data_IF_246489102900
#
_entry.id   IF_246489102900
#
_cell.length_a   1.000
_cell.length_b   1.000
_cell.length_c   1.000
_cell.angle_alpha   90.00
_cell.angle_beta   90.00
_cell.angle_gamma   90.00
#
_symmetry.space_group_name_H-M   'P 1'
#
loop_
_entity.id
_entity.type
_entity.pdbx_description
1 polymer ?
#
# COMPACT_ATOMS: atom_id res chain seq x y z
N UNK A 1 -2.67 -24.31 -26.94
CA UNK A 1 -2.58 -23.36 -26.18
C UNK A 1 -3.36 -22.72 -25.37
N UNK A 2 -3.43 -22.88 -24.22
CA UNK A 2 -4.21 -22.27 -23.04
C UNK A 2 -4.27 -20.99 -23.19
N UNK A 3 -5.56 -20.07 -23.65
CA UNK A 3 -5.85 -18.48 -23.12
C UNK A 3 -5.79 -18.60 -22.05
N UNK A 4 -4.65 -17.97 -21.19
CA UNK A 4 -5.06 -17.36 -19.83
C UNK A 4 -5.96 -16.69 -19.56
N UNK A 5 -6.87 -16.92 -18.80
CA UNK A 5 -8.15 -15.56 -18.84
C UNK A 5 -7.58 -14.66 -17.17
N UNK A 6 -8.11 -13.62 -17.58
CA UNK A 6 -8.02 -12.53 -16.69
C UNK A 6 -6.59 -11.46 -16.66
N UNK A 7 -6.54 -10.89 -17.43
CA UNK A 7 -5.83 -10.04 -17.79
C UNK A 7 -6.84 -8.80 -17.38
N UNK A 8 -7.12 -8.20 -16.21
CA UNK A 8 -7.32 -6.84 -15.56
C UNK A 8 -6.61 -5.84 -16.23
N UNK A 9 -6.76 -5.35 -16.95
CA UNK A 9 -5.63 -3.81 -16.96
C UNK A 9 -5.02 -3.32 -15.87
N UNK A 10 -3.72 -3.63 -15.95
CA UNK A 10 -3.26 -3.37 -14.86
C UNK A 10 -3.37 -1.62 -14.37
N UNK A 11 -4.11 -1.32 -13.41
CA UNK A 11 -3.98 0.21 -12.88
C UNK A 11 -2.38 0.24 -12.18
N UNK A 12 -1.91 1.45 -12.77
CA UNK A 12 -1.03 2.68 -12.46
C UNK A 12 -1.02 3.65 -11.84
N UNK A 13 -0.07 4.31 -10.89
CA UNK A 13 0.36 5.86 -10.63
C UNK A 13 1.21 6.42 -11.75
N UNK A 14 1.09 7.68 -12.00
CA UNK A 14 2.85 8.18 -12.57
C UNK A 14 3.18 8.83 -11.30
N UNK A 15 4.06 8.26 -11.06
CA UNK A 15 4.95 9.06 -10.00
C UNK A 15 5.41 10.16 -10.05
N UNK A 16 5.65 10.69 -11.37
CA UNK A 16 6.00 12.35 -11.12
C UNK A 16 4.54 13.13 -10.67
N UNK A 17 3.45 12.59 -11.69
CA UNK A 17 2.92 13.91 -11.53
C UNK A 17 1.21 13.12 -10.30
N UNK A 18 1.37 11.72 -9.88
CA UNK A 18 0.25 11.53 -9.01
C UNK A 18 -0.93 10.75 -9.99
N UNK A 19 -1.22 10.93 -11.09
CA UNK A 19 -2.15 11.20 -11.93
C UNK A 19 -2.58 9.43 -12.26
N UNK A 20 -3.64 8.41 -12.02
CA UNK A 20 -3.81 7.36 -12.46
C UNK A 20 -4.02 7.25 -14.12
N UNK A 21 -3.86 6.02 -14.38
CA UNK A 21 -4.06 5.27 -15.17
C UNK A 21 -3.96 4.03 -15.31
N UNK A 22 -4.51 3.31 -16.72
CA UNK A 22 -4.67 1.99 -16.86
C UNK A 22 -3.40 1.46 -18.27
N UNK A 23 -2.58 0.33 -18.05
CA UNK A 23 -1.46 -0.26 -18.68
C UNK A 23 -2.35 -0.70 -20.36
N UNK A 24 -2.45 -0.19 -21.13
CA UNK A 24 -3.05 -1.05 -22.44
C UNK A 24 -2.11 -1.74 -23.56
N UNK A 25 -0.84 -1.31 -23.40
CA UNK A 25 0.21 -2.06 -24.08
C UNK A 25 1.81 -2.30 -22.90
N UNK A 26 2.54 -3.15 -23.45
CA UNK A 26 4.17 -2.58 -22.94
C UNK A 26 5.14 -3.31 -23.68
N UNK A 27 6.08 -2.83 -24.37
CA UNK A 27 7.74 -2.85 -25.12
C UNK A 27 8.38 -3.15 -24.41
N UNK A 28 9.30 -4.26 -25.15
CA UNK A 28 10.78 -3.96 -24.10
C UNK A 28 11.63 -3.47 -25.45
N UNK A 29 12.15 -1.99 -24.46
CA UNK A 29 13.15 -1.23 -25.54
C UNK A 29 13.98 -1.03 -24.87
N UNK A 30 15.44 -0.99 -25.06
CA UNK A 30 16.52 0.22 -24.78
C UNK A 30 15.94 1.31 -24.09
N UNK A 31 16.92 1.48 -23.08
CA UNK A 31 17.38 3.00 -22.38
C UNK A 31 18.19 3.20 -22.18
N UNK A 32 19.49 3.50 -22.90
CA UNK A 32 20.70 3.64 -23.07
C UNK A 32 21.32 2.07 -23.55
N UNK A 33 22.02 1.39 -22.53
CA UNK A 33 22.52 -0.36 -22.34
C UNK A 33 21.86 -0.98 -22.21
N UNK A 34 20.78 -0.77 -21.16
CA UNK A 34 20.12 -1.56 -20.27
C UNK A 34 18.81 -1.85 -21.65
N UNK A 35 18.26 -2.84 -21.01
CA UNK A 35 16.74 -3.67 -21.75
C UNK A 35 15.71 -3.17 -20.45
N UNK A 36 14.73 -2.35 -20.78
CA UNK A 36 13.84 -1.27 -19.82
C UNK A 36 12.35 -2.11 -20.23
N UNK A 37 11.50 -1.84 -19.72
CA UNK A 37 10.01 -2.03 -20.13
C UNK A 37 9.54 -0.68 -20.61
N UNK A 38 8.89 -0.58 -21.68
CA UNK A 38 7.88 0.73 -21.76
C UNK A 38 6.30 0.09 -21.77
N UNK A 39 5.94 1.37 -20.99
CA UNK A 39 4.18 1.14 -21.09
C UNK A 39 3.73 1.41 -21.49
N UNK A 40 2.64 1.62 -22.57
CA UNK A 40 1.60 2.57 -22.73
C UNK A 40 0.53 2.44 -21.83
N UNK A 41 0.30 3.82 -21.11
CA UNK A 41 -1.02 3.87 -20.58
C UNK A 41 -2.11 5.08 -20.77
N UNK A 42 -3.01 4.81 -20.62
CA UNK A 42 -4.21 5.58 -20.79
C UNK A 42 -4.68 6.17 -19.38
N UNK A 43 -4.04 7.73 -19.37
CA UNK A 43 -4.36 8.05 -18.25
C UNK A 43 -5.96 8.66 -18.00
N UNK A 44 -6.80 8.63 -16.37
CA UNK A 44 -7.76 9.09 -16.28
C UNK A 44 -8.09 10.06 -16.73
N UNK A 45 -7.45 11.09 -16.85
CA UNK A 45 -7.34 12.46 -16.67
C UNK A 45 -7.11 12.90 -18.34
N UNK A 46 -6.98 12.17 -19.18
CA UNK A 46 -7.14 12.02 -20.91
C UNK A 46 -7.16 10.67 -21.32
N UNK A 47 -8.29 10.22 -21.42
CA UNK A 47 -8.70 8.98 -21.79
C UNK A 47 -8.86 8.88 -23.28
N UNK A 48 -8.23 9.86 -24.01
CA UNK A 48 -7.88 9.99 -25.51
C UNK A 48 -6.99 9.99 -25.67
N UNK A 49 -5.92 9.69 -25.17
CA UNK A 49 -4.30 10.55 -25.42
C UNK A 49 -3.53 8.87 -24.21
N UNK A 50 -3.49 8.10 -24.87
CA UNK A 50 -2.60 7.16 -24.51
C UNK A 50 -0.94 7.49 -24.80
N UNK A 51 -0.51 7.25 -23.32
CA UNK A 51 0.75 8.03 -23.34
C UNK A 51 1.94 6.72 -23.13
N UNK A 52 3.11 6.69 -23.49
CA UNK A 52 4.12 6.05 -23.01
C UNK A 52 5.11 6.31 -21.72
N UNK A 53 5.11 5.33 -20.81
CA UNK A 53 6.01 5.81 -18.88
C UNK A 53 6.90 4.61 -19.55
N UNK A 54 8.10 4.45 -18.95
CA UNK A 54 8.99 3.60 -18.74
C UNK A 54 8.71 3.38 -17.17
N UNK A 55 8.92 1.95 -16.61
CA UNK A 55 8.58 0.75 -16.04
C UNK A 55 8.73 1.59 -14.54
N UNK A 56 10.09 2.75 -14.36
CA UNK A 56 10.47 2.66 -13.33
C UNK A 56 9.70 4.59 -12.79
N UNK A 57 9.15 5.10 -14.03
CA UNK A 57 8.02 5.74 -13.61
C UNK A 57 6.29 5.63 -13.30
N UNK A 58 5.96 4.49 -13.29
CA UNK A 58 5.01 3.76 -12.71
C UNK A 58 4.95 2.92 -11.48
N UNK A 59 4.51 3.42 -10.21
CA UNK A 59 4.07 3.24 -9.49
C UNK A 59 2.52 2.32 -8.75
N UNK A 60 2.27 1.39 -7.90
CA UNK A 60 1.12 0.84 -8.02
C UNK A 60 0.12 2.04 -7.42
N UNK A 61 -1.44 1.51 -7.35
CA UNK A 61 -2.48 2.61 -6.96
C UNK A 61 -2.52 2.02 -5.20
N UNK A 62 -1.85 1.10 -5.08
CA UNK A 62 -2.32 0.98 -3.16
C UNK A 62 -0.79 0.71 -2.77
N UNK A 63 -0.08 1.70 -1.99
CA UNK A 63 1.11 1.40 -1.03
C UNK A 63 0.71 1.35 0.09
N UNK A 64 1.47 -0.10 1.14
CA UNK A 64 1.61 0.08 1.77
C UNK A 64 2.83 0.14 2.95
N UNK A 65 2.58 0.88 3.94
CA UNK A 65 4.09 1.51 4.78
C UNK A 65 4.26 0.74 6.16
N UNK A 66 4.93 -0.14 6.82
CA UNK A 66 5.14 -0.58 7.88
C UNK A 66 5.98 0.01 8.59
N UNK A 67 4.99 0.53 10.16
CA UNK A 67 5.93 1.15 11.11
C UNK A 67 6.40 -0.12 11.97
N UNK A 68 7.06 -0.10 12.81
CA UNK A 68 7.81 -0.65 13.78
C UNK A 68 8.30 -0.17 15.04
N UNK A 69 7.63 -0.08 16.34
CA UNK A 69 8.33 -0.03 17.24
C UNK A 69 8.68 -1.14 18.28
N UNK A 70 9.74 -1.00 18.44
CA UNK A 70 10.43 -2.07 19.43
C UNK A 70 10.63 -1.60 20.81
N UNK A 71 9.91 -2.47 22.27
CA UNK A 71 9.99 -1.94 23.21
C UNK A 71 11.61 -2.44 23.96
N UNK A 72 12.19 -2.31 24.98
CA UNK A 72 13.55 -2.36 25.40
C UNK A 72 13.39 -3.77 26.06
N UNK A 73 11.89 -4.53 26.16
CA UNK A 73 11.94 -5.73 26.26
C UNK A 73 12.03 -6.87 25.29
N UNK A 74 12.12 -6.40 23.97
CA UNK A 74 11.77 -7.10 22.54
C UNK A 74 10.58 -7.59 22.14
N UNK A 75 9.67 -6.58 22.78
CA UNK A 75 8.08 -6.28 22.27
C UNK A 75 8.27 -5.59 21.42
N UNK A 76 7.18 -6.01 19.78
CA UNK A 76 7.13 -5.45 18.92
C UNK A 76 5.81 -5.06 18.43
N UNK A 77 5.67 -3.94 18.09
CA UNK A 77 4.00 -3.10 17.71
C UNK A 77 4.49 -2.89 16.32
N UNK A 78 3.45 -3.17 15.39
CA UNK A 78 3.45 -3.08 13.90
C UNK A 78 2.43 -1.99 13.43
N UNK A 79 2.18 -1.42 12.63
CA UNK A 79 1.29 -0.47 11.80
C UNK A 79 1.80 -0.99 10.29
N UNK A 80 0.59 -1.41 9.42
CA UNK A 80 0.83 -0.81 8.30
C UNK A 80 -0.08 0.36 8.14
N UNK A 81 0.42 0.99 7.68
CA UNK A 81 -0.31 2.34 6.79
C UNK A 81 -0.38 1.92 5.44
N UNK A 82 -1.33 1.62 4.88
CA UNK A 82 -2.21 1.11 2.96
C UNK A 82 -2.58 3.02 3.02
N UNK A 83 -2.25 3.34 1.66
CA UNK A 83 -2.50 4.62 1.13
C UNK A 83 -3.37 3.68 -0.42
N UNK A 84 -4.38 4.00 -0.75
CA UNK A 84 -4.80 3.42 -2.22
C UNK A 84 -5.23 5.06 -2.56
N UNK A 85 -4.54 5.18 -3.79
CA UNK A 85 -4.64 6.89 -4.53
C UNK A 85 -5.97 6.81 -5.39
N UNK A 86 -6.62 5.38 -5.64
CA UNK A 86 -7.97 5.68 -6.20
C UNK A 86 -8.89 5.91 -5.25
N UNK A 87 -8.67 6.13 -3.53
CA UNK A 87 -9.54 6.86 -3.14
C UNK A 87 -8.90 8.08 -2.06
N UNK A 88 -9.86 9.26 -2.47
CA UNK A 88 -9.49 10.42 -2.10
C UNK A 88 -9.05 10.46 -0.45
N UNK A 89 -8.21 10.75 0.22
CA UNK A 89 -8.13 10.85 1.48
C UNK A 89 -8.16 10.29 2.20
N UNK A 90 -7.94 8.86 2.16
CA UNK A 90 -8.35 7.59 3.21
C UNK A 90 -6.99 6.81 3.24
N UNK A 91 -6.59 7.12 4.27
CA UNK A 91 -5.61 5.92 5.05
C UNK A 91 -6.22 4.79 5.62
N UNK A 92 -5.93 3.52 5.34
CA UNK A 92 -6.28 2.57 5.87
C UNK A 92 -4.95 1.75 6.66
N UNK A 93 -5.48 1.79 8.19
CA UNK A 93 -4.59 1.42 9.20
C UNK A 93 -4.48 0.05 10.01
N UNK A 94 -3.63 -0.71 9.91
CA UNK A 94 -3.82 -1.90 10.54
C UNK A 94 -3.07 -2.28 12.09
N UNK A 95 -3.09 -1.85 12.96
CA UNK A 95 -2.13 -2.55 14.05
C UNK A 95 -2.11 -4.11 14.64
N UNK A 96 -1.13 -4.40 14.80
CA UNK A 96 -0.70 -5.77 15.60
C UNK A 96 0.69 -5.75 16.05
N UNK A 97 0.45 -6.71 17.36
CA UNK A 97 1.65 -7.10 18.26
C UNK A 97 2.21 -8.03 18.04
N UNK A 98 3.60 -8.42 18.42
CA UNK A 98 4.48 -9.49 18.51
C UNK A 98 4.53 -10.02 19.94
N UNK A 99 4.46 -11.38 20.92
CA UNK A 99 3.51 -12.26 19.99
C UNK A 99 2.01 -11.78 19.78
N UNK A 100 1.24 -12.53 18.49
CA UNK A 100 -0.01 -11.88 17.99
C UNK A 100 -1.16 -11.73 19.11
N UNK A 101 -0.76 -10.80 19.97
CA UNK A 101 -2.85 -10.15 20.41
C UNK A 101 -2.68 -8.80 20.85
N UNK A 102 -3.29 -8.09 20.53
CA UNK A 102 -3.21 -6.79 21.07
C UNK A 102 -3.85 -6.44 22.91
N UNK A 103 -4.36 -7.67 22.94
CA UNK A 103 -5.32 -7.98 23.92
C UNK A 103 -4.75 -8.63 25.45
N UNK A 104 -3.51 -8.93 24.98
CA UNK A 104 -2.46 -10.27 25.93
C UNK A 104 -0.94 -9.15 26.23
N UNK A 105 -1.01 -7.94 25.83
CA UNK A 105 0.14 -6.92 25.84
C UNK A 105 -0.36 -5.76 27.21
N UNK A 106 0.96 -5.58 28.19
CA UNK A 106 0.63 -4.44 28.65
C UNK A 106 0.36 -3.23 27.85
N UNK A 107 -1.03 -3.25 28.59
CA UNK A 107 -1.31 -1.31 27.81
C UNK A 107 -0.96 -0.45 28.40
N UNK A 108 -0.58 -0.98 29.29
CA UNK A 108 0.45 0.50 30.19
C UNK A 108 2.32 0.61 29.79
N UNK A 109 2.14 -0.05 28.76
CA UNK A 109 3.63 -0.21 28.20
C UNK A 109 3.75 0.44 26.52
N UNK A 110 5.16 1.29 27.00
CA UNK A 110 5.70 2.17 25.99
C UNK A 110 5.64 2.07 24.51
N UNK A 111 5.44 0.96 23.78
CA UNK A 111 4.94 0.63 22.53
C UNK A 111 3.54 0.95 22.32
N UNK A 112 2.87 0.32 23.30
CA UNK A 112 1.15 0.39 23.38
C UNK A 112 0.60 2.09 23.54
N UNK A 113 1.36 2.94 24.32
CA UNK A 113 1.04 3.95 24.26
C UNK A 113 1.59 5.24 23.66
N UNK A 114 2.50 4.80 22.98
CA UNK A 114 3.18 5.77 21.47
C UNK A 114 2.49 5.51 20.66
N UNK A 115 2.01 4.04 20.42
CA UNK A 115 0.91 3.97 19.00
C UNK A 115 -0.85 4.67 19.50
N UNK A 116 -0.91 4.89 20.41
CA UNK A 116 -2.19 5.45 21.00
C UNK A 116 -1.89 7.00 20.84
N UNK A 117 -0.62 7.53 20.86
CA UNK A 117 -0.38 9.15 20.71
C UNK A 117 -0.30 9.27 19.03
N UNK A 118 0.80 8.31 18.78
CA UNK A 118 0.63 8.30 16.79
C UNK A 118 -0.31 8.47 15.88
N UNK A 119 -1.22 7.44 16.81
CA UNK A 119 -2.78 7.15 15.73
C UNK A 119 -3.67 8.40 16.17
N UNK A 120 -3.71 9.01 17.11
CA UNK A 120 -4.05 10.14 17.71
C UNK A 120 -3.68 11.02 16.59
N UNK A 121 -2.62 11.37 16.59
CA UNK A 121 -1.70 12.41 16.21
C UNK A 121 -2.17 12.52 14.76
N UNK A 122 -2.40 11.62 14.23
CA UNK A 122 -2.71 11.21 12.99
C UNK A 122 -4.23 10.76 12.31
N UNK A 123 -5.12 11.63 13.74
CA UNK A 123 -6.54 12.00 13.27
C UNK A 123 -7.20 10.57 13.07
N UNK A 124 -6.62 9.24 13.47
CA UNK A 124 -7.12 8.28 13.13
C UNK A 124 -8.47 8.04 14.32
N UNK A 125 -9.62 7.76 13.77
CA UNK A 125 -11.06 7.93 14.50
C UNK A 125 -11.45 9.56 14.50
N UNK A 126 -11.30 10.21 13.99
CA UNK A 126 -12.23 11.43 13.68
C UNK A 126 -13.36 11.08 12.69
N UNK A 127 -14.28 12.12 12.51
CA UNK A 127 -15.19 12.07 10.86
C UNK A 127 -13.92 11.94 10.09
N UNK A 128 -14.43 11.86 8.88
CA UNK A 128 -13.35 11.95 7.72
C UNK A 128 -12.68 10.98 7.52
N UNK A 129 -12.21 10.22 8.61
CA UNK A 129 -11.08 9.09 8.08
C UNK A 129 -11.34 7.32 8.30
N UNK A 130 -11.88 6.79 7.12
CA UNK A 130 -12.52 5.77 7.29
C UNK A 130 -11.37 4.40 7.83
N UNK A 131 -11.59 4.50 9.14
CA UNK A 131 -10.64 3.63 9.94
C UNK A 131 -11.87 1.84 9.92
N UNK A 132 -11.07 0.99 8.38
CA UNK A 132 -11.12 -0.32 8.85
C UNK A 132 -10.27 -1.07 9.69
N UNK A 133 -10.56 -1.32 10.81
CA UNK A 133 -9.02 -1.88 11.91
C UNK A 133 -9.95 -3.18 11.55
N UNK A 134 -9.66 -4.47 10.64
CA UNK A 134 -9.50 -5.25 10.56
C UNK A 134 -8.52 -6.28 11.39
N UNK A 135 -8.84 -6.55 12.43
CA UNK A 135 -8.29 -7.19 13.45
C UNK A 135 -7.88 -8.90 13.16
N UNK A 136 -7.41 -9.51 12.04
CA UNK A 136 -7.27 -10.16 11.61
C UNK A 136 -6.19 -11.73 12.56
N UNK A 137 -6.84 -12.71 13.21
CA UNK A 137 -5.52 -13.62 13.79
C UNK A 137 -4.87 -14.02 12.56
N UNK A 138 -3.27 -14.31 13.05
CA UNK A 138 -2.84 -14.60 12.15
C UNK A 138 -3.00 -15.97 11.97
N UNK A 139 -3.84 -16.32 11.00
CA UNK A 139 -3.60 -18.37 10.94
C UNK A 139 -2.55 -18.63 10.79
N UNK A 140 -2.22 -19.32 11.65
CA UNK A 140 -1.41 -20.36 11.69
C UNK A 140 -0.88 -21.58 10.86
N UNK A 141 -0.81 -21.44 9.89
CA UNK A 141 -0.65 -22.55 8.92
C UNK A 141 0.49 -23.44 9.48
N UNK A 142 0.06 -24.34 10.48
CA UNK A 142 0.67 -25.55 10.25
C UNK A 142 0.53 -26.64 10.12
N UNK A 143 1.41 -27.04 8.53
CA UNK A 143 1.25 -28.17 8.55
C UNK A 143 2.99 -28.76 8.17
#
# INVERSE_FOLDING_TARGET
>A
MKKDKNTKQQRVRVLQTGELGTVTDQVLMKRGNKPMVYKQVRLDSKPHLDRWYWADQLGAVRETCRITLTGGNGTELYINVTHDYEKYGSYEFEAFVKPANLKEHDRHGLPFLLTGALLKGLGVGQEGVETSVDVRPAISEKN
#
